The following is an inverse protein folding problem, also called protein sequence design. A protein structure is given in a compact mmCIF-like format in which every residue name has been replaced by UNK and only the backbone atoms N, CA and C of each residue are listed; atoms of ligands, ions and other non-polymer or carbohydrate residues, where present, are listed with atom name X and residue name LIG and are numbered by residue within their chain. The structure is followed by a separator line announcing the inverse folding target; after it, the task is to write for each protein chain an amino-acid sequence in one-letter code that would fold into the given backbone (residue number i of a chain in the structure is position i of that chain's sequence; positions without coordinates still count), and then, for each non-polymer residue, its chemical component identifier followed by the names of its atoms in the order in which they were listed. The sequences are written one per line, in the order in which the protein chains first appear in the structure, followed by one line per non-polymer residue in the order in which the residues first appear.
data_IF_403119706183
#
_entry.id   IF_403119706183
#
_cell.length_a   1.000
_cell.length_b   1.000
_cell.length_c   1.000
_cell.angle_alpha   90.00
_cell.angle_beta   90.00
_cell.angle_gamma   90.00
#
_symmetry.space_group_name_H-M   'P 1'
#
loop_
_entity.id
_entity.type
_entity.pdbx_description
1 polymer ?
#
# COMPACT_ATOMS: atom_id res chain seq x y z
N UNK A 1 -4.86 -12.20 -13.22
CA UNK A 1 -3.85 -13.08 -11.94
C UNK A 1 -5.26 -14.27 -11.57
N UNK A 2 -4.51 -15.34 -11.62
CA UNK A 2 -5.17 -16.71 -10.95
C UNK A 2 -5.01 -17.25 -10.24
N UNK A 3 -5.52 -17.58 -8.85
CA UNK A 3 -5.74 -18.38 -7.64
C UNK A 3 -4.55 -17.25 -6.74
N UNK A 4 -4.83 -16.04 -7.23
CA UNK A 4 -3.82 -15.15 -5.78
C UNK A 4 -4.60 -14.40 -5.48
N UNK A 5 -4.99 -14.53 -4.01
CA UNK A 5 -5.48 -13.31 -3.17
C UNK A 5 -5.60 -12.40 -2.91
N UNK A 6 -4.30 -11.88 -2.56
CA UNK A 6 -3.72 -10.55 -2.25
C UNK A 6 -2.48 -10.25 -3.18
N UNK A 7 -2.52 -9.01 -3.26
CA UNK A 7 -1.76 -8.20 -3.95
C UNK A 7 -0.80 -7.11 -3.78
N UNK A 8 0.49 -7.00 -3.76
CA UNK A 8 1.56 -6.21 -2.78
C UNK A 8 1.91 -5.29 -4.33
N UNK A 9 1.88 -4.66 -4.63
CA UNK A 9 2.81 -3.31 -5.56
C UNK A 9 3.45 -2.46 -4.83
N UNK A 10 5.05 -3.31 -4.79
CA UNK A 10 6.38 -2.94 -4.13
C UNK A 10 7.11 -2.27 -5.14
N UNK A 11 6.93 -2.24 -6.60
CA UNK A 11 7.69 -2.16 -7.57
C UNK A 11 7.76 -0.56 -7.47
N UNK A 12 9.13 -0.18 -8.12
CA UNK A 12 9.10 1.44 -8.41
C UNK A 12 10.24 1.22 -9.37
N UNK A 13 10.83 2.49 -10.32
CA UNK A 13 11.82 2.91 -11.00
C UNK A 13 12.69 3.19 -9.77
N UNK A 14 12.97 3.71 -8.57
CA UNK A 14 13.92 4.00 -7.93
C UNK A 14 14.69 5.47 -7.92
N UNK A 15 14.01 6.28 -9.53
CA UNK A 15 15.25 7.49 -9.74
C UNK A 15 15.88 6.79 -10.75
N UNK A 16 16.39 5.62 -10.94
CA UNK A 16 17.08 5.09 -12.19
C UNK A 16 15.96 4.94 -13.55
N UNK A 17 16.95 5.30 -14.46
CA UNK A 17 16.35 5.44 -16.22
C UNK A 17 16.19 6.29 -16.25
N UNK A 18 16.16 7.81 -15.93
CA UNK A 18 15.31 8.83 -16.57
C UNK A 18 13.92 8.71 -16.04
N UNK A 19 12.63 9.59 -16.36
CA UNK A 19 11.69 10.05 -16.41
C UNK A 19 10.95 9.29 -16.85
N UNK A 20 10.95 8.66 -18.22
CA UNK A 20 10.37 8.14 -18.63
C UNK A 20 10.13 6.55 -18.15
N UNK A 21 11.36 6.28 -17.83
CA UNK A 21 11.21 4.78 -16.67
C UNK A 21 10.54 5.07 -15.84
N UNK A 22 10.24 6.02 -14.53
CA UNK A 22 9.78 6.79 -13.53
C UNK A 22 7.93 6.41 -13.99
N UNK A 23 7.83 7.00 -15.48
CA UNK A 23 6.71 7.00 -15.55
C UNK A 23 6.21 5.69 -16.32
N UNK A 24 7.02 4.76 -16.60
CA UNK A 24 6.58 3.73 -17.00
C UNK A 24 6.66 2.32 -16.20
N UNK A 25 7.31 2.62 -15.25
CA UNK A 25 7.08 1.98 -13.76
C UNK A 25 6.04 2.18 -13.11
N UNK A 26 6.37 3.40 -12.31
CA UNK A 26 5.74 3.96 -10.88
C UNK A 26 3.84 4.68 -11.68
N UNK A 27 3.64 4.59 -13.06
CA UNK A 27 2.54 5.26 -13.52
C UNK A 27 1.83 3.63 -14.06
N UNK A 28 2.58 3.79 -15.01
CA UNK A 28 1.84 2.86 -16.57
C UNK A 28 1.77 1.44 -15.51
N UNK A 29 2.92 0.80 -15.56
CA UNK A 29 2.57 -0.22 -15.08
C UNK A 29 1.43 -0.50 -13.58
N UNK A 30 1.93 0.04 -12.79
CA UNK A 30 1.21 0.54 -11.43
C UNK A 30 -0.80 0.44 -12.01
N UNK A 31 -0.87 1.50 -12.53
CA UNK A 31 -2.32 1.56 -13.01
C UNK A 31 -2.75 0.07 -14.03
N UNK A 32 -2.25 -0.30 -14.66
CA UNK A 32 -2.32 -1.49 -15.59
C UNK A 32 -2.52 -2.81 -14.17
N UNK A 33 -1.86 -2.95 -13.24
CA UNK A 33 -1.44 -3.87 -11.92
C UNK A 33 -2.88 -3.67 -11.37
N UNK A 34 -3.13 -2.40 -10.83
CA UNK A 34 -4.63 -2.29 -9.85
C UNK A 34 -5.20 -2.99 -11.06
N UNK A 35 -5.78 -2.20 -12.31
CA UNK A 35 -6.75 -2.66 -13.08
C UNK A 35 -6.87 -4.25 -12.94
N UNK A 36 -5.79 -5.32 -13.54
CA UNK A 36 -5.66 -6.41 -13.67
C UNK A 36 -6.30 -7.19 -11.81
N UNK A 37 -5.80 -6.69 -11.02
CA UNK A 37 -6.23 -7.27 -9.56
C UNK A 37 -7.69 -6.82 -9.59
N UNK A 38 -8.28 -5.79 -9.77
CA UNK A 38 -9.61 -5.37 -9.22
C UNK A 38 -10.78 -6.97 -10.51
N UNK A 39 -10.22 -6.96 -11.69
CA UNK A 39 -10.85 -7.75 -12.66
C UNK A 39 -10.59 -9.24 -12.30
N UNK A 40 -9.36 -9.84 -11.39
CA UNK A 40 -9.44 -10.85 -10.92
C UNK A 40 -10.15 -11.35 -10.03
N UNK A 41 -11.02 -12.55 -10.27
CA UNK A 41 -12.68 -12.70 -9.27
C UNK A 41 -11.41 -12.85 -8.27
N UNK A 42 -10.55 -13.57 -7.79
CA UNK A 42 -10.04 -14.43 -6.73
C UNK A 42 -9.47 -13.17 -5.65
N UNK A 43 -8.87 -12.25 -6.44
CA UNK A 43 -7.88 -11.30 -5.75
C UNK A 43 -9.00 -10.48 -4.94
N UNK A 44 -9.13 -10.13 -3.53
CA UNK A 44 -10.32 -8.96 -2.53
C UNK A 44 -8.96 -8.31 -1.78
N UNK A 45 -7.91 -8.15 -2.05
CA UNK A 45 -7.04 -7.21 -1.23
C UNK A 45 -5.86 -7.23 -1.81
N UNK A 46 -5.37 -5.98 -1.95
CA UNK A 46 -4.53 -4.61 -2.59
C UNK A 46 -3.84 -3.70 -1.92
N UNK A 47 -2.33 -3.91 -1.32
CA UNK A 47 -1.77 -2.97 -1.21
C UNK A 47 -0.71 -2.58 -2.01
N UNK A 48 -0.82 -0.97 -1.91
CA UNK A 48 0.77 -0.29 -2.66
C UNK A 48 0.99 0.36 -1.71
N UNK A 49 2.73 0.42 -1.89
CA UNK A 49 3.46 1.40 -1.49
C UNK A 49 3.73 2.68 -2.28
N UNK A 50 3.75 3.75 -1.57
CA UNK A 50 3.09 5.02 -2.47
C UNK A 50 3.93 6.27 -1.71
N UNK A 51 4.60 7.05 -2.35
CA UNK A 51 4.85 8.50 -1.87
C UNK A 51 4.78 9.41 -3.18
N UNK A 52 5.81 9.12 -4.40
CA UNK A 52 5.94 9.57 -5.70
C UNK A 52 4.75 9.40 -6.59
N UNK A 53 3.83 8.18 -6.20
CA UNK A 53 2.87 7.30 -7.26
C UNK A 53 1.62 7.89 -6.39
N UNK A 54 1.35 8.94 -5.43
CA UNK A 54 -0.29 9.04 -4.88
C UNK A 54 -1.29 9.34 -5.94
N UNK A 55 -0.76 10.56 -6.50
CA UNK A 55 -1.65 10.62 -7.72
C UNK A 55 -2.23 10.08 -8.75
N UNK A 56 -0.88 8.78 -9.09
CA UNK A 56 -1.39 7.71 -9.92
C UNK A 56 -2.90 6.72 -8.84
N UNK A 57 -1.81 6.64 -7.98
CA UNK A 57 -3.19 5.32 -7.26
C UNK A 57 -4.31 6.22 -7.23
N UNK A 58 -4.58 7.40 -6.74
CA UNK A 58 -5.74 7.68 -6.98
C UNK A 58 -6.60 7.87 -8.24
N UNK A 59 -5.67 8.29 -9.29
CA UNK A 59 -6.23 8.28 -11.02
C UNK A 59 -6.34 6.46 -11.35
N UNK A 60 -5.70 5.76 -10.58
CA UNK A 60 -5.94 4.42 -11.35
C UNK A 60 -7.13 3.66 -9.89
N UNK A 61 -7.34 4.11 -9.22
CA UNK A 61 -8.47 3.75 -8.05
C UNK A 61 -9.71 4.31 -8.41
N UNK A 62 -9.70 5.67 -8.62
CA UNK A 62 -11.11 5.84 -9.44
C UNK A 62 -11.70 5.31 -10.69
N UNK A 63 -10.69 5.29 -11.74
CA UNK A 63 -10.89 4.47 -12.56
C UNK A 63 -11.44 3.15 -12.91
N UNK A 64 -10.38 2.38 -11.71
CA UNK A 64 -10.81 1.06 -10.99
C UNK A 64 -12.23 0.86 -10.33
N UNK A 65 -12.45 1.73 -9.60
CA UNK A 65 -13.66 1.92 -8.90
C UNK A 65 -14.87 1.74 -9.82
N UNK A 66 -14.69 2.88 -11.09
CA UNK A 66 -15.85 3.21 -11.74
C UNK A 66 -15.88 1.60 -12.81
N UNK A 67 -14.84 0.93 -13.02
CA UNK A 67 -15.03 -0.68 -13.13
C UNK A 67 -15.37 -1.98 -12.36
N UNK A 68 -15.19 -0.97 -11.23
CA UNK A 68 -15.78 -2.25 -10.52
C UNK A 68 -17.28 -1.90 -9.97
N UNK A 69 -17.84 -1.03 -9.82
CA UNK A 69 -18.95 -0.53 -9.82
C UNK A 69 -20.28 -1.15 -11.11
N UNK A 70 -19.83 -1.46 -12.02
CA UNK A 70 -19.54 -2.33 -13.22
C UNK A 70 -19.80 -3.70 -13.38
N UNK A 71 -19.25 -4.54 -12.12
CA UNK A 71 -19.56 -5.46 -11.76
C UNK A 71 -19.60 -5.85 -10.75
N UNK A 72 -20.02 -7.39 -10.46
CA UNK A 72 -21.00 -7.57 -9.07
C UNK A 72 -20.03 -8.12 -7.88
N UNK A 73 -18.95 -7.93 -8.06
CA UNK A 73 -17.66 -8.23 -7.46
C UNK A 73 -17.78 -7.64 -5.58
N UNK A 74 -17.55 -8.46 -4.72
CA UNK A 74 -17.62 -7.97 -3.22
C UNK A 74 -16.66 -6.78 -3.18
N UNK A 75 -16.88 -6.25 -2.10
CA UNK A 75 -16.11 -5.25 -1.70
C UNK A 75 -14.40 -5.76 -1.70
N UNK A 76 -13.69 -4.57 -2.11
CA UNK A 76 -12.32 -4.66 -2.63
C UNK A 76 -11.78 -4.11 -1.77
N UNK A 77 -10.84 -4.51 -1.09
CA UNK A 77 -10.25 -3.96 0.81
C UNK A 77 -8.76 -3.01 -0.48
N UNK A 78 -8.73 -2.13 -0.67
CA UNK A 78 -7.41 -1.03 -0.88
C UNK A 78 -6.39 -0.60 0.72
N UNK A 79 -5.38 -0.83 0.76
CA UNK A 79 -4.20 -0.35 1.29
C UNK A 79 -3.28 0.97 0.62
N UNK A 80 -3.44 1.84 1.10
CA UNK A 80 -1.83 3.03 0.80
C UNK A 80 -1.27 2.78 1.84
N UNK A 81 -0.23 2.38 1.82
CA UNK A 81 1.10 2.12 3.26
C UNK A 81 2.37 3.50 2.34
N UNK A 82 2.72 4.41 3.68
CA UNK A 82 3.53 5.30 2.85
C UNK A 82 4.52 5.27 3.74
N UNK A 83 5.63 4.68 3.49
CA UNK A 83 6.75 4.47 4.34
C UNK A 83 7.81 5.75 4.13
N UNK A 84 8.01 6.21 5.36
CA UNK A 84 9.62 7.24 5.32
C UNK A 84 10.32 7.01 4.27
N UNK A 85 11.56 7.49 4.78
CA UNK A 85 12.88 7.21 4.11
C UNK A 85 13.29 5.71 4.29
N UNK A 86 13.75 4.66 3.48
CA UNK A 86 13.79 3.97 3.51
C UNK A 86 15.37 3.41 3.86
N UNK A 87 15.66 2.73 5.18
CA UNK A 87 16.66 2.18 5.34
C UNK A 87 17.43 0.79 4.99
N UNK A 88 18.55 0.10 4.91
CA UNK A 88 19.17 -1.26 4.55
C UNK A 88 19.36 -1.52 5.62
N UNK A 89 19.31 -0.66 7.24
CA UNK A 89 19.23 -1.32 8.30
C UNK A 89 18.49 -2.72 8.35
N UNK A 90 19.12 -3.51 9.44
CA UNK A 90 17.72 -4.36 10.22
C UNK A 90 16.75 -4.04 10.33
N UNK A 91 15.50 -4.89 10.38
CA UNK A 91 14.50 -4.46 11.29
C UNK A 91 14.25 -4.56 12.44
N UNK A 92 13.54 -3.79 13.17
CA UNK A 92 13.44 -3.45 14.69
C UNK A 92 12.92 -3.69 14.85
N UNK A 93 11.36 -4.03 13.82
CA UNK A 93 10.06 -4.66 15.08
C UNK A 93 9.24 -3.65 15.59
N UNK A 94 9.34 -2.09 15.51
CA UNK A 94 8.82 -1.22 16.29
C UNK A 94 8.76 0.11 15.22
N UNK A 95 7.36 0.24 15.13
CA UNK A 95 6.80 1.43 14.22
C UNK A 95 6.24 2.33 14.79
N UNK A 96 5.97 3.27 13.99
CA UNK A 96 4.98 4.48 14.47
C UNK A 96 4.33 4.52 13.33
N UNK A 97 2.79 4.09 12.85
CA UNK A 97 1.88 3.95 12.09
C UNK A 97 0.67 4.43 12.10
N UNK A 98 0.02 5.10 10.87
CA UNK A 98 -1.34 5.69 10.70
C UNK A 98 -0.78 7.23 10.34
N UNK A 99 -0.95 7.99 11.44
CA UNK A 99 -0.83 9.74 11.10
C UNK A 99 0.48 9.76 11.74
N UNK A 100 1.46 9.01 11.26
CA UNK A 100 2.81 9.05 11.18
C UNK A 100 3.64 10.34 11.39
N UNK A 101 4.59 11.06 11.68
CA UNK A 101 4.91 12.01 11.04
C UNK A 101 5.69 11.53 9.75
N UNK A 102 5.66 12.73 8.55
CA UNK A 102 5.95 12.51 7.82
C UNK A 102 7.28 13.05 7.60
N UNK A 103 7.92 13.00 8.46
CA UNK A 103 9.68 13.12 8.64
C UNK A 103 10.08 11.73 9.29
N UNK A 104 10.92 10.76 8.80
CA UNK A 104 11.20 9.45 9.26
C UNK A 104 11.97 9.01 8.50
N UNK A 105 12.81 8.16 8.66
CA UNK A 105 13.31 6.97 7.86
C UNK A 105 12.83 5.42 8.83
N UNK A 106 12.73 4.13 8.13
CA UNK A 106 12.48 2.82 8.66
C UNK A 106 12.73 2.04 7.75
N UNK A 107 13.55 0.58 8.06
CA UNK A 107 13.91 -0.45 7.59
C UNK A 107 13.30 -1.35 6.21
N UNK A 108 13.34 -1.21 5.43
CA UNK A 108 12.76 -2.03 4.62
C UNK A 108 12.15 -3.50 5.13
N UNK A 109 12.90 -3.97 5.72
CA UNK A 109 12.10 -4.81 6.99
C UNK A 109 11.15 -4.82 7.82
N UNK A 110 11.40 -3.64 8.27
CA UNK A 110 9.75 -3.30 8.83
C UNK A 110 8.36 -2.87 7.92
N UNK A 111 8.96 -2.09 6.99
CA UNK A 111 7.85 -1.71 6.11
C UNK A 111 7.18 -3.63 5.37
N UNK A 112 7.81 -4.17 5.20
CA UNK A 112 7.42 -5.66 4.63
C UNK A 112 6.83 -6.51 5.49
N UNK A 113 7.24 -6.44 6.99
CA UNK A 113 5.86 -6.86 7.87
C UNK A 113 5.40 -6.27 7.86
N UNK A 114 5.01 -4.94 8.11
CA UNK A 114 3.89 -3.92 8.38
C UNK A 114 2.97 -4.41 6.95
N UNK A 115 3.57 -4.25 5.96
CA UNK A 115 2.83 -5.08 4.80
C UNK A 115 2.07 -6.07 5.19
N UNK A 116 2.35 -7.14 5.32
CA UNK A 116 1.78 -8.50 5.79
C UNK A 116 1.19 -8.71 6.72
N UNK A 117 1.36 -8.29 7.73
CA UNK A 117 0.36 -8.20 8.73
C UNK A 117 -0.75 -7.29 8.53
N UNK A 118 -0.82 -6.24 7.99
CA UNK A 118 -1.65 -5.62 7.46
C UNK A 118 -3.02 -6.02 6.30
N UNK A 119 -2.42 -6.89 5.39
CA UNK A 119 -3.19 -7.87 4.84
C UNK A 119 -3.91 -8.98 5.53
N UNK A 120 -3.13 -9.80 6.38
CA UNK A 120 -3.96 -10.70 7.16
C UNK A 120 -4.59 -10.24 8.48
N UNK A 121 -5.36 -8.74 8.45
CA UNK A 121 -6.11 -8.63 9.13
C UNK A 121 -7.59 -8.02 8.30
N UNK A 122 -8.79 -7.44 8.54
CA UNK A 122 -9.77 -7.23 8.06
C UNK A 122 -10.01 -5.93 8.75
N UNK A 123 -8.99 -5.25 7.34
CA UNK A 123 -9.18 -3.73 8.00
C UNK A 123 -10.44 -3.07 7.25
N UNK A 124 -11.00 -3.65 6.36
CA UNK A 124 -11.88 -2.88 5.28
C UNK A 124 -10.87 -2.28 4.13
N UNK A 125 -11.68 -1.37 2.83
CA UNK A 125 -11.04 -0.86 1.97
C UNK A 125 -10.99 0.89 2.75
N UNK A 126 -10.33 1.45 1.76
CA UNK A 126 -9.98 2.81 1.99
C UNK A 126 -8.72 3.37 3.39
N UNK A 127 -7.92 2.29 3.03
CA UNK A 127 -6.86 3.15 4.41
C UNK A 127 -5.70 2.81 4.06
N UNK A 128 -5.76 4.36 4.17
CA UNK A 128 -4.03 4.94 4.28
C UNK A 128 -3.30 5.16 5.35
N UNK A 129 -1.99 4.75 5.58
CA UNK A 129 -1.80 4.65 6.98
C UNK A 129 -0.01 5.04 6.45
N UNK A 130 0.50 5.90 7.16
CA UNK A 130 1.96 6.85 7.26
C UNK A 130 2.93 5.59 8.19
N UNK A 131 3.97 5.31 7.22
CA UNK A 131 4.69 4.38 8.26
C UNK A 131 5.87 5.12 8.82
N UNK A 132 6.65 5.12 10.26
CA UNK A 132 8.05 5.46 9.98
C UNK A 132 8.80 5.07 11.12
N UNK A 133 10.10 4.46 11.76
CA UNK A 133 10.24 3.60 13.07
C UNK A 133 10.06 4.60 13.73
N UNK A 134 10.19 3.52 14.83
CA UNK A 134 9.30 4.03 15.89
C UNK A 134 9.17 3.05 17.19
N UNK A 135 8.53 3.63 18.23
CA UNK A 135 8.72 2.31 19.32
C UNK A 135 8.11 1.40 19.56
N UNK A 136 7.00 1.42 18.91
CA UNK A 136 5.50 0.37 18.93
C UNK A 136 5.92 -0.52 18.29
N UNK A 137 5.28 -1.84 19.30
CA UNK A 137 5.69 -2.91 18.20
C UNK A 137 4.89 -3.26 16.63
N UNK A 138 5.10 -3.70 15.75
CA UNK A 138 4.35 -3.90 14.90
C UNK A 138 3.17 -4.44 14.93
N UNK A 139 2.91 -5.12 15.60
CA UNK A 139 1.58 -6.13 16.13
C UNK A 139 0.76 -5.00 16.29
N UNK A 140 1.31 -4.67 17.74
CA UNK A 140 0.34 -3.61 18.22
C UNK A 140 -0.07 -2.21 17.13
N UNK A 141 0.95 -1.45 16.45
CA UNK A 141 0.70 -0.54 16.02
C UNK A 141 -0.46 -1.19 14.72
N UNK A 142 -0.27 -2.44 14.09
CA UNK A 142 -1.35 -2.25 13.01
C UNK A 142 -2.27 -2.76 13.55
N UNK A 143 -2.57 -3.43 14.81
CA UNK A 143 -4.02 -3.89 15.30
C UNK A 143 -4.74 -2.22 16.22
N UNK A 144 -4.01 -1.75 16.94
CA UNK A 144 -4.64 -0.19 16.47
C UNK A 144 -4.97 0.47 15.52
N UNK A 145 -4.25 0.35 14.13
CA UNK A 145 -4.78 1.33 13.33
C UNK A 145 -5.87 0.69 12.60
N UNK A 146 -5.90 -0.83 12.67
CA UNK A 146 -7.19 -1.46 11.77
C UNK A 146 -8.28 -1.07 12.65
N UNK A 147 -8.54 -1.50 14.07
CA UNK A 147 -9.78 -1.21 14.80
C UNK A 147 -10.04 -0.18 14.94
N UNK A 148 -9.11 0.90 15.47
CA UNK A 148 -9.60 2.49 14.87
C UNK A 148 -9.95 3.37 13.99
N UNK A 149 -9.81 2.39 12.73
CA UNK A 149 -9.84 2.84 11.36
C UNK A 149 -8.77 4.06 11.13
N UNK A 150 -7.57 4.32 11.92
CA UNK A 150 -6.50 5.38 11.80
C UNK A 150 -6.14 5.68 10.51
N UNK A 151 -6.96 6.27 9.55
CA UNK A 151 -6.47 6.52 8.31
C UNK A 151 -5.87 7.98 7.99
N UNK A 152 -4.68 8.10 7.76
CA UNK A 152 -4.37 9.44 7.23
C UNK A 152 -5.16 9.79 5.97
N UNK A 153 -5.65 11.47 5.59
CA UNK A 153 -5.92 12.12 4.63
C UNK A 153 -5.15 11.10 3.47
N UNK A 154 -5.85 10.95 2.42
CA UNK A 154 -5.87 10.66 0.96
C UNK A 154 -4.65 11.89 0.48
#
# INVERSE_FOLDING_TARGET
MKGVEWVIWSAGAGGKGGPERTKAVDEIAAKRFIKAALLAPSVTKFLMKTWDSIGVYSEAKTVAYDESRKSSKPIWVDICLRPGSLSDSHGTGKVDLGKAKLVGSVPREDVAAVAVELLEKETGGGLWVDLIGGSEPISSAVERVVSQRITSRE
#
